data_IF_661676204710
#
_entry.id   IF_661676204710
#
_cell.length_a   1.000
_cell.length_b   1.000
_cell.length_c   1.000
_cell.angle_alpha   90.00
_cell.angle_beta   90.00
_cell.angle_gamma   90.00
#
_symmetry.space_group_name_H-M   'P 1'
#
loop_
_entity.id
_entity.type
_entity.pdbx_description
1 polymer ?
#
# COMPACT_ATOMS: atom_id res chain seq x y z
N UNK A 1 11.54 23.55 -9.39
CA UNK A 1 11.16 22.69 -8.12
C UNK A 1 10.25 23.36 -7.00
N UNK A 2 9.71 24.40 -7.40
CA UNK A 2 8.32 24.88 -6.28
C UNK A 2 7.24 24.75 -6.53
N UNK A 3 6.72 24.31 -7.17
CA UNK A 3 5.32 23.96 -7.70
C UNK A 3 4.77 22.74 -6.72
N UNK A 4 5.95 21.60 -6.80
CA UNK A 4 5.17 20.57 -5.92
C UNK A 4 5.20 20.63 -4.60
N UNK A 5 6.27 21.56 -3.42
CA UNK A 5 6.20 22.18 -2.19
C UNK A 5 4.96 23.11 -1.87
N UNK A 6 4.75 23.52 -2.38
CA UNK A 6 3.64 24.36 -2.42
C UNK A 6 2.27 24.04 -2.42
N UNK A 7 2.22 22.77 -3.47
CA UNK A 7 1.03 21.65 -3.54
C UNK A 7 1.27 20.95 -2.14
N UNK A 8 2.12 20.01 -1.84
CA UNK A 8 2.06 19.90 -0.69
C UNK A 8 1.58 20.42 0.34
N UNK A 9 1.89 21.56 0.60
CA UNK A 9 2.02 22.02 1.72
C UNK A 9 0.18 22.77 1.99
N UNK A 10 -0.56 22.97 0.28
CA UNK A 10 -1.52 23.24 0.58
C UNK A 10 -2.43 21.87 1.05
N UNK A 11 -1.51 20.61 0.19
CA UNK A 11 -2.94 19.79 0.93
C UNK A 11 -2.62 19.61 2.93
N UNK A 12 -1.66 19.59 3.15
CA UNK A 12 -0.95 19.28 4.68
C UNK A 12 -2.13 20.79 5.45
N UNK A 13 -1.95 21.41 4.73
CA UNK A 13 -2.91 22.43 5.15
C UNK A 13 -4.54 22.44 5.28
N UNK A 14 -5.26 21.78 4.18
CA UNK A 14 -6.36 21.26 3.83
C UNK A 14 -6.67 20.48 5.39
N UNK A 15 -5.91 19.29 4.97
CA UNK A 15 -5.71 18.09 5.79
C UNK A 15 -5.78 18.41 7.40
N UNK A 16 -4.92 19.78 7.58
CA UNK A 16 -5.45 20.11 9.12
C UNK A 16 -6.47 20.92 9.54
N UNK A 17 -6.89 21.79 8.31
CA UNK A 17 -8.74 22.60 8.68
C UNK A 17 -9.56 21.54 9.01
N UNK A 18 -9.48 20.26 8.18
CA UNK A 18 -10.27 19.51 8.44
C UNK A 18 -10.66 18.92 10.08
N UNK A 19 -9.43 18.40 9.86
CA UNK A 19 -9.03 17.58 11.34
C UNK A 19 -9.44 18.61 12.49
N UNK A 20 -9.58 19.91 12.32
CA UNK A 20 -9.96 21.26 13.51
C UNK A 20 -11.42 20.98 13.72
N UNK A 21 -11.74 20.99 12.38
CA UNK A 21 -13.26 20.82 12.54
C UNK A 21 -14.40 19.59 13.11
N UNK A 22 -13.48 18.61 13.21
CA UNK A 22 -14.00 17.06 13.60
C UNK A 22 -14.08 17.36 15.13
N UNK A 23 -12.86 17.95 15.71
CA UNK A 23 -12.65 18.07 17.01
C UNK A 23 -13.72 19.30 17.99
N UNK A 24 -14.03 20.05 16.97
CA UNK A 24 -14.85 20.77 17.77
C UNK A 24 -16.57 20.50 17.30
N UNK A 25 -16.55 19.72 16.76
CA UNK A 25 -17.94 19.19 16.70
C UNK A 25 -17.96 17.72 18.15
N UNK A 26 -17.06 17.19 18.03
CA UNK A 26 -16.56 16.03 19.33
C UNK A 26 -16.93 16.85 20.38
N UNK A 27 -16.03 17.92 20.86
CA UNK A 27 -16.37 18.70 22.35
C UNK A 27 -17.50 19.25 22.72
N UNK A 28 -18.72 19.69 21.37
CA UNK A 28 -19.82 20.11 21.99
C UNK A 28 -20.55 19.45 22.20
N UNK A 29 -20.93 17.92 22.59
CA UNK A 29 -21.62 16.96 22.66
C UNK A 29 -21.37 17.23 24.36
N UNK A 30 -20.09 17.42 24.87
CA UNK A 30 -20.02 17.09 26.84
C UNK A 30 -20.27 17.70 27.72
N UNK A 31 -21.17 19.23 27.37
CA UNK A 31 -21.64 20.09 28.24
C UNK A 31 -23.34 20.12 28.27
N UNK A 32 -23.64 19.39 28.90
CA UNK A 32 -25.11 19.43 29.47
C UNK A 32 -25.39 19.45 31.08
N UNK A 33 -25.60 21.09 31.63
CA UNK A 33 -26.02 21.16 32.47
C UNK A 33 -27.37 20.91 33.07
N UNK A 34 -27.55 20.20 33.87
CA UNK A 34 -28.80 19.29 34.73
C UNK A 34 -29.64 20.61 35.36
N UNK A 35 -30.83 20.82 34.89
CA UNK A 35 -31.83 21.93 35.71
C UNK A 35 -33.03 21.17 35.73
N UNK A 36 -34.15 20.84 36.61
CA UNK A 36 -35.56 20.37 36.37
C UNK A 36 -36.26 21.51 36.38
N UNK A 37 -37.13 21.18 35.80
CA UNK A 37 -38.49 21.78 36.33
C UNK A 37 -39.34 22.97 35.80
N UNK A 38 -40.10 23.50 34.82
CA UNK A 38 -41.73 22.89 35.01
C UNK A 38 -42.65 24.01 34.12
N UNK A 39 -43.39 22.60 33.75
CA UNK A 39 -45.02 23.39 33.49
C UNK A 39 -45.49 24.22 32.06
N UNK A 40 -45.49 24.22 30.99
CA UNK A 40 -47.09 24.91 30.67
C UNK A 40 -46.74 26.06 29.48
N UNK A 41 -46.55 25.86 28.12
CA UNK A 41 -47.74 26.73 27.83
C UNK A 41 -48.32 26.46 26.03
N UNK A 42 -49.11 26.11 25.21
CA UNK A 42 -49.32 25.62 23.96
C UNK A 42 -48.97 27.34 23.35
N UNK A 43 -48.49 27.35 21.89
CA UNK A 43 -48.97 28.21 21.21
C UNK A 43 -48.03 27.68 19.52
N UNK A 44 -49.09 26.92 18.28
CA UNK A 44 -48.47 27.40 17.35
C UNK A 44 -48.07 28.11 16.36
N UNK A 45 -46.97 28.22 16.19
CA UNK A 45 -46.33 29.42 15.12
C UNK A 45 -44.38 28.57 14.64
N UNK A 46 -45.45 28.20 13.30
CA UNK A 46 -45.11 28.57 11.90
C UNK A 46 -43.24 28.67 12.21
N UNK A 47 -42.89 27.99 10.99
CA UNK A 47 -41.91 27.69 10.47
C UNK A 47 -40.32 27.33 10.51
N UNK A 48 -40.23 26.38 9.78
CA UNK A 48 -38.50 26.05 9.15
C UNK A 48 -37.06 26.42 9.89
N UNK A 49 -36.31 25.48 10.14
CA UNK A 49 -35.02 25.38 9.87
C UNK A 49 -34.52 24.12 10.41
N UNK A 50 -35.01 22.94 9.71
CA UNK A 50 -33.91 21.73 10.13
C UNK A 50 -33.48 21.26 8.79
N UNK A 51 -33.10 22.19 7.86
CA UNK A 51 -32.19 21.94 6.44
C UNK A 51 -30.74 22.48 6.38
N UNK A 52 -30.48 23.17 7.73
CA UNK A 52 -28.92 23.29 8.25
C UNK A 52 -27.95 22.66 8.29
N UNK A 53 -28.05 21.56 8.84
CA UNK A 53 -27.28 21.07 9.66
C UNK A 53 -27.05 19.69 8.54
N UNK A 54 -27.99 19.57 7.61
CA UNK A 54 -28.29 18.08 6.77
C UNK A 54 -26.89 18.47 5.42
N UNK A 55 -27.29 19.79 4.66
CA UNK A 55 -26.24 20.12 4.02
C UNK A 55 -24.75 20.49 4.61
N UNK A 56 -24.39 20.70 5.41
CA UNK A 56 -23.49 20.59 5.86
C UNK A 56 -22.46 19.44 6.19
N UNK A 57 -22.83 18.49 6.63
CA UNK A 57 -22.57 17.26 6.71
C UNK A 57 -22.53 16.21 4.99
N UNK A 58 -23.51 16.94 4.29
CA UNK A 58 -23.37 16.41 2.71
C UNK A 58 -22.17 17.18 1.76
N UNK A 59 -22.34 18.48 2.38
CA UNK A 59 -21.18 19.27 1.72
C UNK A 59 -19.93 19.09 2.64
N UNK A 60 -19.31 18.81 3.24
CA UNK A 60 -18.18 17.98 4.31
C UNK A 60 -17.90 16.19 3.03
N UNK A 61 -18.99 15.94 3.20
CA UNK A 61 -18.67 14.72 2.50
C UNK A 61 -18.39 14.41 1.61
N UNK A 62 -18.84 15.64 0.43
CA UNK A 62 -18.34 15.71 -0.61
C UNK A 62 -16.78 16.66 -1.02
N UNK A 63 -16.76 17.63 0.13
CA UNK A 63 -15.36 17.51 0.12
C UNK A 63 -14.27 16.28 0.53
N UNK A 64 -14.67 15.68 1.37
CA UNK A 64 -14.12 14.96 1.73
C UNK A 64 -13.30 13.58 0.44
N UNK A 65 -15.02 13.55 -0.03
CA UNK A 65 -14.83 12.89 -1.16
C UNK A 65 -13.86 13.52 -2.37
N UNK A 66 -13.74 14.60 -2.67
CA UNK A 66 -13.02 15.11 -3.19
C UNK A 66 -11.71 15.40 -3.30
N UNK A 67 -11.21 15.42 -1.97
CA UNK A 67 -9.63 15.23 -1.61
C UNK A 67 -9.57 13.94 -1.73
N UNK A 68 -9.74 13.08 -0.96
CA UNK A 68 -9.66 11.73 -1.37
C UNK A 68 -9.39 11.18 -3.09
N UNK A 69 -10.16 11.76 -3.67
CA UNK A 69 -10.22 11.42 -5.46
C UNK A 69 -8.92 12.47 -5.66
N UNK A 70 -8.60 13.32 -4.90
CA UNK A 70 -7.59 14.25 -5.80
C UNK A 70 -6.09 13.17 -5.37
N UNK A 71 -6.17 12.74 -3.88
CA UNK A 71 -5.20 12.09 -3.58
C UNK A 71 -4.82 10.83 -4.34
N UNK A 72 -5.79 10.31 -4.75
CA UNK A 72 -5.80 9.11 -5.46
C UNK A 72 -5.49 9.05 -6.67
N UNK A 73 -5.91 10.07 -7.16
CA UNK A 73 -5.31 10.49 -8.57
C UNK A 73 -4.05 10.99 -9.11
N UNK A 74 -3.53 11.16 -7.78
CA UNK A 74 -2.01 11.99 -7.20
C UNK A 74 -0.82 10.30 -7.57
N UNK A 75 -1.76 9.67 -6.28
CA UNK A 75 -1.02 8.25 -6.28
C UNK A 75 -1.28 7.44 -7.30
N UNK A 76 -2.28 7.76 -8.39
CA UNK A 76 -2.20 6.99 -9.92
C UNK A 76 -1.30 7.98 -10.53
N UNK A 77 -1.05 8.78 -10.97
CA UNK A 77 0.09 9.55 -11.46
C UNK A 77 1.82 8.90 -11.18
N UNK A 78 1.95 8.71 -9.81
CA UNK A 78 3.04 8.43 -9.16
C UNK A 78 3.54 7.29 -9.57
N UNK A 79 2.11 6.10 -9.51
CA UNK A 79 2.63 4.74 -9.63
C UNK A 79 2.77 4.30 -11.12
N UNK A 80 1.36 5.04 -12.32
CA UNK A 80 1.90 4.75 -13.19
C UNK A 80 3.41 5.30 -13.99
N UNK A 81 4.05 6.33 -13.48
CA UNK A 81 5.61 6.77 -13.68
C UNK A 81 6.19 6.32 -12.80
N UNK A 82 6.29 5.03 -11.80
CA UNK A 82 7.28 4.42 -11.23
C UNK A 82 8.03 5.28 -10.06
N UNK A 83 7.48 6.68 -10.11
CA UNK A 83 7.99 7.43 -9.25
C UNK A 83 7.96 7.33 -7.61
N UNK A 84 8.45 5.94 -7.59
CA UNK A 84 8.19 5.31 -5.93
C UNK A 84 8.66 6.18 -4.99
N UNK A 85 9.79 6.92 -5.17
CA UNK A 85 10.74 7.93 -3.98
C UNK A 85 9.32 8.84 -3.31
N UNK A 86 8.56 9.49 -4.38
CA UNK A 86 8.26 10.30 -4.15
C UNK A 86 6.68 10.24 -3.76
N UNK A 87 6.10 8.88 -4.03
CA UNK A 87 4.87 7.94 -3.59
C UNK A 87 5.37 8.02 -2.44
N UNK A 88 6.22 7.25 -1.47
CA UNK A 88 6.66 7.12 -0.38
C UNK A 88 6.47 8.18 0.60
N UNK A 89 6.93 9.96 -0.36
CA UNK A 89 7.55 10.96 0.38
C UNK A 89 5.80 11.40 0.86
N UNK A 90 4.74 11.57 -0.31
CA UNK A 90 3.46 11.11 -0.40
C UNK A 90 2.87 11.21 0.74
N UNK A 91 3.00 9.52 0.46
CA UNK A 91 2.23 8.72 1.35
C UNK A 91 2.54 9.02 3.17
N UNK A 92 3.80 8.96 3.53
CA UNK A 92 4.57 9.93 4.75
C UNK A 92 3.93 11.03 5.10
N UNK A 93 3.93 11.56 3.95
CA UNK A 93 3.60 13.69 4.18
C UNK A 93 2.10 14.11 4.44
N UNK A 94 0.96 12.64 3.79
CA UNK A 94 -0.44 12.95 3.45
C UNK A 94 -1.36 11.95 4.50
N UNK A 95 -0.80 10.87 5.39
CA UNK A 95 -1.93 9.57 5.78
C UNK A 95 -2.37 9.23 4.51
N UNK A 96 -1.91 8.74 3.56
CA UNK A 96 -2.71 8.25 2.32
C UNK A 96 -3.17 6.93 2.66
N UNK A 97 -4.16 6.65 2.67
CA UNK A 97 -4.17 4.85 2.57
C UNK A 97 -3.75 4.02 1.22
N UNK A 98 -2.76 3.68 1.33
CA UNK A 98 -2.11 3.11 0.40
C UNK A 98 -2.26 1.55 -0.16
N UNK A 99 -2.80 1.06 1.49
CA UNK A 99 -3.23 -0.53 1.46
C UNK A 99 -4.58 -0.41 0.22
N UNK A 100 -5.59 0.50 0.70
CA UNK A 100 -6.85 0.70 0.14
C UNK A 100 -6.82 0.77 -1.00
N UNK A 101 -5.74 1.75 -1.07
CA UNK A 101 -5.52 2.03 -2.59
C UNK A 101 -5.04 1.16 -3.36
N UNK A 102 -3.39 0.37 -3.44
CA UNK A 102 -3.41 -0.42 -3.92
C UNK A 102 -4.30 -1.83 -4.03
N UNK A 103 -5.04 -2.18 -3.34
CA UNK A 103 -6.17 -3.48 -3.42
C UNK A 103 -7.03 -2.95 -4.89
N UNK A 104 -7.01 -1.77 -4.98
CA UNK A 104 -8.22 -1.62 -6.17
C UNK A 104 -6.93 -1.21 -7.19
N UNK A 105 -6.01 -0.72 -7.61
CA UNK A 105 -5.28 0.17 -8.39
C UNK A 105 -4.13 -1.86 -9.00
N UNK A 106 -4.68 -2.93 -8.50
CA UNK A 106 -3.74 -4.35 -9.28
C UNK A 106 -3.48 -3.98 -10.65
N UNK A 107 -4.85 -3.56 -11.60
CA UNK A 107 -4.97 -3.85 -12.72
C UNK A 107 -4.78 -2.28 -13.44
N UNK A 108 -4.10 -1.59 -13.08
CA UNK A 108 -4.70 -0.08 -13.16
C UNK A 108 -3.29 0.35 -13.33
N UNK A 109 -2.84 1.66 -13.06
CA UNK A 109 -1.37 2.39 -12.59
C UNK A 109 -0.46 1.47 -11.77
N UNK A 110 -0.62 0.55 -11.37
CA UNK A 110 0.01 -0.24 -10.58
C UNK A 110 0.62 -1.29 -11.64
N UNK A 111 -0.10 -1.24 -12.73
CA UNK A 111 0.15 -2.66 -13.67
C UNK A 111 1.56 -2.65 -14.16
N UNK A 112 2.64 -3.97 -14.37
CA UNK A 112 3.70 -3.81 -14.73
C UNK A 112 3.53 -4.82 -15.91
N UNK A 113 4.22 -5.04 -17.18
CA UNK A 113 3.85 -5.35 -18.45
C UNK A 113 4.62 -7.07 -18.09
N UNK A 114 5.93 -6.88 -17.55
CA UNK A 114 6.82 -8.13 -17.35
C UNK A 114 7.67 -8.21 -16.35
N UNK A 115 7.67 -9.31 -16.24
CA UNK A 115 8.97 -9.08 -14.69
C UNK A 115 10.54 -8.36 -15.08
N UNK A 116 11.36 -8.77 -16.42
CA UNK A 116 12.01 -8.08 -16.41
C UNK A 116 12.36 -6.79 -17.04
N UNK A 117 10.98 -6.34 -17.54
CA UNK A 117 11.39 -5.24 -17.93
C UNK A 117 10.97 -4.16 -16.77
N UNK A 118 9.86 -5.14 -15.98
CA UNK A 118 9.05 -4.21 -14.58
C UNK A 118 10.81 -4.05 -13.49
N UNK A 119 11.68 -5.32 -13.43
CA UNK A 119 12.67 -5.30 -12.24
C UNK A 119 13.83 -4.08 -12.95
N UNK A 120 14.48 -3.78 -14.11
CA UNK A 120 14.92 -3.22 -14.55
C UNK A 120 14.45 -1.29 -14.55
N UNK A 121 13.36 -1.29 -15.16
CA UNK A 121 12.61 0.02 -14.93
C UNK A 121 12.53 0.46 -13.31
N UNK A 122 12.05 -0.06 -12.44
CA UNK A 122 11.86 -0.16 -11.18
C UNK A 122 13.37 -0.01 -10.55
N UNK A 123 14.09 -0.43 -10.51
CA UNK A 123 15.56 -0.58 -9.97
C UNK A 123 16.26 0.27 -10.99
N UNK A 124 16.41 1.12 -11.74
CA UNK A 124 17.10 2.34 -12.60
C UNK A 124 15.94 3.49 -11.69
N UNK A 125 14.84 3.80 -11.91
CA UNK A 125 14.24 4.25 -10.96
C UNK A 125 14.08 4.68 -9.42
N UNK A 126 14.50 3.70 -9.12
CA UNK A 126 14.57 3.65 -7.61
C UNK A 126 16.10 4.08 -6.99
N UNK A 127 16.81 3.94 -7.86
CA UNK A 127 18.61 4.10 -7.86
C UNK A 127 19.26 3.89 -6.43
N UNK A 128 18.53 1.98 -6.52
CA UNK A 128 19.42 1.06 -5.47
C UNK A 128 20.81 1.31 -4.52
N UNK A 129 21.78 2.68 -5.04
CA UNK A 129 22.83 3.47 -4.67
C UNK A 129 22.65 4.12 -3.54
N UNK A 130 21.24 3.91 -3.12
CA UNK A 130 21.11 5.27 -1.90
C UNK A 130 20.50 4.08 -1.02
N UNK A 131 20.81 4.63 0.39
CA UNK A 131 20.28 4.54 1.74
C UNK A 131 18.61 4.71 1.78
N UNK A 132 18.86 5.91 1.24
CA UNK A 132 16.99 6.51 1.35
C UNK A 132 16.37 5.50 0.09
N UNK A 133 16.72 5.40 -0.72
CA UNK A 133 15.81 4.55 -2.20
C UNK A 133 15.74 3.06 -1.34
N UNK A 134 16.75 2.66 -0.69
CA UNK A 134 16.35 1.39 -0.16
C UNK A 134 15.32 1.19 0.91
N UNK A 135 15.46 2.24 1.75
CA UNK A 135 14.11 2.20 2.85
C UNK A 135 13.17 2.44 2.15
N UNK A 136 12.53 3.12 1.16
CA UNK A 136 11.68 3.41 0.07
C UNK A 136 10.85 1.91 -0.25
N UNK A 137 11.93 1.79 -1.43
CA UNK A 137 11.54 -0.04 -1.24
C UNK A 137 10.89 -0.91 -0.46
N UNK A 138 11.97 -1.08 1.00
CA UNK A 138 12.04 -1.60 1.90
C UNK A 138 9.98 -1.29 2.54
N UNK A 139 9.82 0.06 2.17
CA UNK A 139 8.54 0.74 2.92
C UNK A 139 7.24 -0.04 1.99
N UNK A 140 7.93 0.20 0.52
CA UNK A 140 6.49 -0.32 -0.36
C UNK A 140 7.07 -1.93 -0.50
N UNK A 141 7.49 -2.61 -0.39
CA UNK A 141 7.67 -4.64 -0.32
C UNK A 141 6.47 -4.52 0.83
N UNK A 142 6.76 -3.95 2.11
CA UNK A 142 5.69 -4.33 3.22
C UNK A 142 4.13 -3.72 2.70
N UNK A 143 4.07 -2.95 2.18
CA UNK A 143 2.60 -2.62 1.79
C UNK A 143 2.53 -3.73 0.95
N UNK A 144 3.45 -3.87 -0.09
CA UNK A 144 2.56 -4.71 -1.18
C UNK A 144 2.59 -6.36 -1.11
N UNK A 145 3.56 -6.85 0.24
CA UNK A 145 2.82 -7.87 0.90
C UNK A 145 1.76 -8.34 1.98
N UNK A 146 1.28 -7.04 2.27
CA UNK A 146 -0.25 -6.51 2.77
C UNK A 146 -1.29 -6.85 2.04
N UNK A 147 -0.95 -6.47 0.98
CA UNK A 147 -2.12 -6.87 -0.10
C UNK A 147 -1.84 -7.86 -1.11
N UNK A 148 -0.91 -8.35 -0.92
CA UNK A 148 -0.55 -9.59 -1.61
C UNK A 148 -0.23 -9.56 -2.93
N UNK A 149 0.09 -8.33 -3.46
CA UNK A 149 0.67 -7.62 -5.13
C UNK A 149 2.08 -8.76 -5.55
N UNK A 150 1.62 -9.77 -5.80
CA UNK A 150 2.78 -10.95 -6.04
C UNK A 150 4.07 -10.23 -7.35
N UNK A 151 3.22 -9.49 -8.55
CA UNK A 151 4.31 -8.96 -9.43
C UNK A 151 5.43 -7.96 -8.34
N UNK A 152 4.85 -7.09 -7.90
CA UNK A 152 5.83 -5.70 -7.06
C UNK A 152 6.60 -6.79 -6.35
N UNK A 153 6.16 -7.42 -5.40
CA UNK A 153 6.67 -8.38 -4.42
C UNK A 153 8.19 -9.06 -5.02
N UNK A 154 7.78 -9.43 -6.35
CA UNK A 154 8.84 -10.33 -6.73
C UNK A 154 9.95 -9.17 -6.85
N UNK A 155 9.77 -8.19 -7.84
CA UNK A 155 10.54 -7.31 -8.10
C UNK A 155 11.26 -6.51 -6.83
N UNK A 156 10.15 -6.07 -6.01
CA UNK A 156 11.40 -5.15 -5.22
C UNK A 156 12.11 -5.83 -4.13
N UNK A 157 11.73 -7.56 -3.66
CA UNK A 157 12.32 -8.29 -2.92
C UNK A 157 13.39 -8.75 -3.36
N UNK A 158 13.41 -9.15 -5.07
CA UNK A 158 14.53 -9.00 -5.89
C UNK A 158 15.89 -7.74 -5.80
N UNK A 159 15.17 -6.51 -6.45
CA UNK A 159 16.36 -5.51 -6.11
C UNK A 159 16.63 -5.39 -4.40
N UNK A 160 16.30 -5.55 -3.44
CA UNK A 160 16.13 -5.38 -2.24
C UNK A 160 17.16 -6.87 -1.69
N UNK A 161 16.96 -7.81 -2.50
CA UNK A 161 17.90 -9.23 -2.28
C UNK A 161 17.27 -9.64 -1.05
N UNK A 162 16.15 -9.87 -0.42
CA UNK A 162 15.59 -10.23 0.73
C UNK A 162 14.99 -12.08 -0.05
N UNK A 163 15.90 -12.92 0.16
CA UNK A 163 15.89 -14.35 -0.11
C UNK A 163 14.21 -14.78 0.93
N UNK A 164 14.48 -14.85 2.05
CA UNK A 164 13.51 -14.99 2.93
C UNK A 164 11.93 -14.91 1.64
N UNK A 165 11.90 -13.56 1.54
CA UNK A 165 10.61 -13.26 1.15
C UNK A 165 9.84 -13.92 -0.34
N UNK A 166 11.14 -14.08 -0.90
CA UNK A 166 11.40 -14.77 -2.40
C UNK A 166 11.05 -15.97 -1.84
N UNK A 167 11.74 -17.07 -1.27
CA UNK A 167 11.50 -18.53 -0.75
C UNK A 167 9.97 -18.35 -0.36
N UNK A 168 9.82 -17.37 0.59
CA UNK A 168 8.01 -17.81 0.93
C UNK A 168 7.26 -17.79 0.17
N UNK A 169 7.60 -17.15 -1.19
CA UNK A 169 6.71 -16.86 -1.99
C UNK A 169 6.68 -18.53 -3.17
N UNK A 170 8.04 -18.62 -3.26
CA UNK A 170 8.54 -20.01 -4.33
C UNK A 170 7.92 -21.07 -3.87
N UNK A 171 8.18 -21.69 -2.47
CA UNK A 171 8.36 -22.54 -1.79
C UNK A 171 7.08 -23.44 -2.08
N UNK A 172 5.71 -22.66 -2.39
CA UNK A 172 4.24 -23.56 -2.81
C UNK A 172 3.62 -23.28 -4.56
N UNK A 173 5.41 -22.79 -5.40
CA UNK A 173 4.73 -22.18 -7.08
C UNK A 173 5.96 -22.72 -7.40
N UNK A 174 6.69 -23.84 -7.48
CA UNK A 174 7.69 -24.60 -8.43
C UNK A 174 7.79 -23.94 -9.88
N UNK A 175 6.41 -23.63 -10.64
CA UNK A 175 6.39 -22.99 -11.89
C UNK A 175 6.75 -21.76 -11.46
N UNK A 176 6.00 -21.00 -10.73
CA UNK A 176 6.71 -19.27 -10.58
C UNK A 176 8.03 -19.06 -10.33
N UNK A 177 9.02 -20.42 -9.83
CA UNK A 177 10.55 -20.67 -9.75
C UNK A 177 11.52 -20.54 -10.69
N UNK A 178 10.51 -21.69 -11.65
CA UNK A 178 11.07 -21.54 -12.95
C UNK A 178 11.03 -20.63 -14.03
N UNK A 179 10.02 -20.07 -13.76
CA UNK A 179 9.80 -18.81 -14.74
C UNK A 179 10.71 -17.87 -14.45
N UNK A 180 10.95 -17.22 -12.70
CA UNK A 180 11.67 -16.44 -12.27
C UNK A 180 13.54 -17.14 -12.47
N UNK A 181 13.56 -18.19 -12.23
CA UNK A 181 15.19 -18.62 -12.31
C UNK A 181 15.33 -18.48 -13.68
N UNK A 182 14.24 -19.35 -15.21
CA UNK A 182 14.80 -18.91 -16.16
C UNK A 182 15.00 -17.31 -16.80
N UNK A 183 14.53 -16.65 -15.90
CA UNK A 183 14.21 -15.07 -16.45
C UNK A 183 15.66 -14.37 -16.04
N UNK A 184 15.93 -14.56 -14.52
CA UNK A 184 17.23 -13.97 -14.51
C UNK A 184 18.85 -14.57 -15.21
N UNK A 185 18.29 -15.95 -15.50
CA UNK A 185 19.58 -16.46 -15.93
C UNK A 185 19.13 -16.19 -17.93
N UNK A 186 18.67 -15.73 -18.05
CA UNK A 186 18.94 -15.80 -19.56
C UNK A 186 19.08 -14.28 -20.05
N UNK A 187 19.02 -12.92 -19.47
CA UNK A 187 19.45 -11.63 -18.94
C UNK A 187 20.54 -11.71 -18.56
N UNK A 188 21.62 -10.96 -19.37
CA UNK A 188 23.25 -10.63 -18.86
C UNK A 188 22.73 -9.49 -18.06
N UNK A 189 21.72 -8.53 -18.05
CA UNK A 189 22.14 -7.63 -17.38
C UNK A 189 21.35 -7.56 -15.28
N UNK A 190 21.02 -9.13 -15.55
CA UNK A 190 20.75 -9.26 -14.12
C UNK A 190 21.29 -10.53 -13.44
N UNK A 191 22.77 -10.35 -13.84
CA UNK A 191 24.06 -11.47 -13.07
C UNK A 191 24.23 -10.92 -11.59
N UNK A 192 24.34 -9.64 -11.11
CA UNK A 192 24.23 -9.27 -10.28
C UNK A 192 23.34 -10.22 -9.01
N UNK A 193 22.21 -11.20 -9.41
CA UNK A 193 21.66 -11.38 -8.57
C UNK A 193 21.69 -13.15 -8.64
N UNK A 194 22.65 -13.79 -9.72
CA UNK A 194 22.76 -15.02 -9.48
C UNK A 194 23.19 -15.86 -8.76
N UNK A 195 23.86 -14.98 -7.49
CA UNK A 195 23.85 -15.49 -6.39
C UNK A 195 22.99 -15.85 -5.63
N UNK A 196 22.10 -15.07 -5.48
CA UNK A 196 20.48 -14.86 -4.70
C UNK A 196 20.42 -15.88 -5.66
N UNK A 197 19.78 -16.37 -6.87
CA UNK A 197 19.44 -17.58 -6.87
C UNK A 197 20.18 -18.72 -6.40
N UNK A 198 20.91 -19.19 -6.56
CA UNK A 198 21.92 -20.04 -5.70
C UNK A 198 21.87 -20.39 -4.18
N UNK A 199 21.32 -19.04 -3.44
CA UNK A 199 20.86 -19.55 -2.30
C UNK A 199 19.38 -19.81 -2.03
N UNK A 200 18.90 -19.23 -2.82
CA UNK A 200 17.45 -19.68 -3.46
C UNK A 200 16.95 -21.34 -3.47
N UNK A 201 18.05 -21.39 -4.69
CA UNK A 201 17.82 -23.02 -5.04
C UNK A 201 18.10 -24.24 -4.20
N UNK A 202 19.42 -23.92 -3.30
CA UNK A 202 19.42 -24.13 -1.93
C UNK A 202 18.35 -24.20 -1.42
N UNK A 203 17.81 -23.27 -0.75
CA UNK A 203 16.68 -23.32 0.52
C UNK A 203 15.84 -24.47 -0.08
N UNK A 204 14.99 -24.03 -1.60
CA UNK A 204 14.44 -24.88 -1.88
C UNK A 204 13.84 -26.10 -2.38
N UNK A 205 15.55 -26.54 -2.59
CA UNK A 205 15.72 -28.01 -2.44
C UNK A 205 15.98 -28.66 -1.04
N UNK A 206 16.53 -28.08 -0.09
CA UNK A 206 16.29 -28.73 1.24
C UNK A 206 14.80 -29.29 1.83
N UNK A 207 13.84 -28.50 1.47
CA UNK A 207 12.42 -28.69 1.81
C UNK A 207 11.92 -29.65 1.09
N UNK A 208 12.01 -29.72 -0.41
CA UNK A 208 11.68 -31.41 -0.56
C UNK A 208 12.40 -32.44 -0.50
N UNK A 209 13.34 -32.36 0.17
CA UNK A 209 14.08 -33.47 1.23
C UNK A 209 13.08 -34.18 2.09
N UNK A 210 13.17 -33.07 2.87
CA UNK A 210 11.88 -33.27 4.22
C UNK A 210 10.72 -33.94 4.31
N UNK A 211 10.05 -33.25 3.06
CA UNK A 211 8.72 -33.99 2.79
C UNK A 211 8.95 -35.60 1.99
N UNK A 212 9.58 -35.33 1.46
CA UNK A 212 9.96 -36.99 1.18
C UNK A 212 10.68 -37.67 2.25
N UNK A 213 11.07 -37.05 2.95
CA UNK A 213 11.17 -38.04 4.68
C UNK A 213 9.88 -38.66 5.26
N UNK A 214 9.26 -37.27 5.43
CA UNK A 214 8.01 -37.69 6.09
C UNK A 214 7.04 -38.59 5.39
N UNK A 215 6.92 -38.54 4.01
CA UNK A 215 6.00 -39.88 3.30
C UNK A 215 6.71 -41.05 3.54
N UNK A 216 7.43 -41.25 4.15
CA UNK A 216 8.44 -42.50 3.79
C UNK A 216 8.09 -43.58 4.94
N UNK A 217 7.46 -43.17 6.09
CA UNK A 217 7.64 -43.36 7.96
C UNK A 217 5.84 -44.24 7.45
N UNK A 218 5.10 -43.81 6.89
CA UNK A 218 3.72 -44.26 6.84
C UNK A 218 3.11 -45.49 6.40
N UNK A 219 3.82 -46.31 5.79
CA UNK A 219 3.53 -47.97 5.08
C UNK A 219 4.35 -48.76 5.40
N UNK A 220 4.87 -48.84 7.18
CA UNK A 220 5.35 -50.26 7.50
C UNK A 220 4.76 -50.29 8.13
N UNK A 221 3.21 -50.47 8.71
CA UNK A 221 2.55 -51.15 9.64
C UNK A 221 0.69 -51.94 9.35
N UNK A 222 0.97 -52.82 8.52
CA UNK A 222 -0.07 -53.60 8.12
C UNK A 222 0.08 -55.27 7.59
N UNK A 223 0.74 -55.86 8.60
CA UNK A 223 0.51 -57.39 8.16
C UNK A 223 0.19 -57.91 9.76
#
# INVERSE_FOLDING_TARGET
MNLYMNLLELVRFLLRSGRDYENASAESDKLSPKFLGYFLFRSSSRRQSSDLKSNSFKELSAHVASVKNILENHASYLMSGKELSKLVAFVKGTQFDLVEYLQREKLGSARLDNFASGLELIGQKLQMGTLQSRLDAEFLLAHMCSVKFKEWIVVLATLLRRAEVLFDLFQHDLRLWRAYSTTLQSHPAFEEYLDLLNDLEEQLSSVTYLDGQRGSFTSSDRS
#
